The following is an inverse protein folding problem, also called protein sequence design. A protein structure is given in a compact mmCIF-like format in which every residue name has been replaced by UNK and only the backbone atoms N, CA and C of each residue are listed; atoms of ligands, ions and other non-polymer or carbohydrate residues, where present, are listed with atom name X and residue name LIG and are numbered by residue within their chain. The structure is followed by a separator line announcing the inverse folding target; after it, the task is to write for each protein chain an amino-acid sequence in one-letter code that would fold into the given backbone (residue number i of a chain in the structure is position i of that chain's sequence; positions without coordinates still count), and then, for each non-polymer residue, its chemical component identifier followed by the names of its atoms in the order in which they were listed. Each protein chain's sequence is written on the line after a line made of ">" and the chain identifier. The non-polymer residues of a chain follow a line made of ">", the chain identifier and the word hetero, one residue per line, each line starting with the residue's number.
data_IF_311437337689
#
_entry.id   IF_311437337689
#
_cell.length_a   1.000
_cell.length_b   1.000
_cell.length_c   1.000
_cell.angle_alpha   90.00
_cell.angle_beta   90.00
_cell.angle_gamma   90.00
#
_symmetry.space_group_name_H-M   'P 1'
#
loop_
_entity.id
_entity.type
_entity.pdbx_description
1 polymer ?
#
# COMPACT_ATOMS: atom_id res chain seq x y z
N UNK A 1 -21.84 -4.85 15.09
CA UNK A 1 -20.52 -3.93 15.53
C UNK A 1 -20.15 -3.38 14.24
N UNK A 2 -19.52 -2.30 14.57
CA UNK A 2 -19.19 -1.36 13.11
C UNK A 2 -17.72 -1.78 12.71
N UNK A 3 -17.28 -2.06 11.29
CA UNK A 3 -15.82 -3.01 11.21
C UNK A 3 -15.50 -1.55 10.30
N UNK A 4 -14.39 -0.83 11.19
CA UNK A 4 -13.27 -0.24 10.04
C UNK A 4 -12.16 -0.88 9.82
N UNK A 5 -12.64 -0.96 8.08
CA UNK A 5 -11.62 -1.49 7.20
C UNK A 5 -10.17 -0.98 7.23
N UNK A 6 -9.81 0.51 7.44
CA UNK A 6 -8.73 1.36 7.46
C UNK A 6 -7.91 0.75 8.79
N UNK A 7 -9.00 1.03 10.01
CA UNK A 7 -8.33 0.48 11.17
C UNK A 7 -7.61 -1.00 11.43
N UNK A 8 -8.37 -1.70 10.85
CA UNK A 8 -8.13 -3.24 10.56
C UNK A 8 -6.49 -3.43 9.82
N UNK A 9 -6.75 -2.88 8.62
CA UNK A 9 -5.57 -2.98 7.87
C UNK A 9 -4.51 -1.90 8.14
N UNK A 10 -4.70 -0.84 9.16
CA UNK A 10 -3.42 0.01 9.81
C UNK A 10 -3.04 -1.08 10.88
N UNK A 11 -3.70 -1.98 11.72
CA UNK A 11 -2.95 -2.64 12.67
C UNK A 11 -2.31 -4.04 11.79
N UNK A 12 -2.83 -4.51 10.79
CA UNK A 12 -2.06 -5.20 10.20
C UNK A 12 -0.69 -4.99 9.28
N UNK A 13 -0.82 -4.16 8.84
CA UNK A 13 0.62 -3.00 8.83
C UNK A 13 1.51 -3.27 9.92
N UNK A 14 1.04 -2.57 10.55
CA UNK A 14 1.54 -2.51 12.39
C UNK A 14 2.22 -3.86 12.87
N UNK A 15 1.57 -5.01 12.74
CA UNK A 15 1.89 -6.73 13.14
C UNK A 15 2.93 -6.72 11.97
N UNK A 16 2.75 -6.95 10.54
CA UNK A 16 3.84 -7.15 9.79
C UNK A 16 5.04 -6.78 9.87
N UNK A 17 5.33 -5.37 10.27
CA UNK A 17 6.57 -4.51 10.17
C UNK A 17 6.85 -5.30 11.33
N UNK A 18 6.40 -5.77 12.57
CA UNK A 18 6.54 -6.07 13.51
C UNK A 18 7.21 -7.15 13.78
N UNK A 19 6.56 -8.41 12.54
CA UNK A 19 6.99 -9.67 12.32
C UNK A 19 7.62 -9.85 11.21
N UNK A 20 7.82 -9.40 10.48
CA UNK A 20 8.16 -9.45 8.99
C UNK A 20 9.35 -9.03 8.75
N UNK A 21 10.60 -9.42 9.00
CA UNK A 21 11.87 -8.93 8.82
C UNK A 21 12.19 -8.13 7.48
N UNK A 22 11.43 -8.55 6.46
CA UNK A 22 11.51 -7.45 5.25
C UNK A 22 10.87 -6.45 5.27
N UNK A 23 9.78 -6.35 6.48
CA UNK A 23 9.56 -4.74 6.33
C UNK A 23 9.50 -4.39 8.19
N UNK A 24 10.68 -4.78 8.88
CA UNK A 24 11.06 -4.05 10.00
C UNK A 24 11.65 -2.55 9.96
N UNK A 25 12.11 -2.21 8.70
CA UNK A 25 12.37 -0.49 8.51
C UNK A 25 10.92 0.12 8.35
N UNK A 26 9.76 -0.27 7.96
CA UNK A 26 8.56 0.22 8.25
C UNK A 26 8.49 0.94 9.90
N UNK A 27 8.14 2.59 9.24
CA UNK A 27 7.37 3.08 10.59
C UNK A 27 5.45 3.36 10.32
N UNK A 28 4.75 1.81 10.73
CA UNK A 28 3.35 1.84 10.36
C UNK A 28 2.79 4.05 11.28
N UNK A 29 2.94 4.65 11.60
CA UNK A 29 2.58 5.57 12.09
C UNK A 29 2.57 6.69 10.88
N UNK A 30 3.83 6.52 10.13
CA UNK A 30 3.59 7.11 8.85
C UNK A 30 3.21 6.79 7.46
N UNK A 31 2.47 5.65 7.59
CA UNK A 31 2.05 5.20 6.33
C UNK A 31 0.60 5.24 6.40
N UNK A 32 -0.02 6.06 5.79
CA UNK A 32 -1.29 5.90 5.43
C UNK A 32 -2.37 5.32 4.85
N UNK A 33 -3.37 4.28 5.33
CA UNK A 33 -3.86 3.46 4.97
C UNK A 33 -5.34 4.12 4.52
N UNK A 34 -5.84 4.30 3.09
CA UNK A 34 -7.13 4.70 2.88
C UNK A 34 -8.29 3.36 2.06
N UNK A 35 -8.95 3.88 1.85
CA UNK A 35 -10.22 2.89 1.22
C UNK A 35 -10.64 3.79 0.15
N UNK A 36 -10.17 3.08 -1.67
CA UNK A 36 -10.77 3.80 -2.39
C UNK A 36 -11.97 2.65 -2.73
N UNK A 37 -13.15 3.74 -3.83
CA UNK A 37 -14.20 2.78 -4.53
C UNK A 37 -13.68 2.25 -6.09
N UNK A 38 -13.98 1.42 -6.39
CA UNK A 38 -13.74 1.18 -7.68
C UNK A 38 -14.81 1.26 -8.62
N UNK A 39 -14.97 1.62 -9.75
CA UNK A 39 -16.66 1.44 -10.85
C UNK A 39 -16.25 -0.39 -11.22
N UNK A 40 -16.98 -0.86 -10.75
CA UNK A 40 -17.20 -2.66 -11.49
C UNK A 40 -16.67 -3.55 -10.52
N UNK A 41 -17.07 -4.56 -10.63
CA UNK A 41 -16.66 -5.98 -9.88
C UNK A 41 -15.40 -6.64 -11.21
N UNK A 42 -14.53 -6.49 -11.32
CA UNK A 42 -13.48 -8.01 -11.93
C UNK A 42 -12.59 -8.18 -11.74
N UNK A 43 -12.30 -9.24 -12.08
CA UNK A 43 -11.32 -10.57 -11.49
C UNK A 43 -9.73 -9.77 -12.10
N UNK A 44 -9.75 -8.90 -13.20
CA UNK A 44 -8.40 -8.17 -13.78
C UNK A 44 -8.71 -6.76 -13.42
N UNK A 45 -7.35 -6.01 -12.93
CA UNK A 45 -7.38 -4.84 -12.82
C UNK A 45 -6.83 -4.55 -11.28
N UNK A 46 -6.20 -2.94 -11.24
CA UNK A 46 -5.39 -3.01 -9.51
C UNK A 46 -6.09 -3.18 -8.20
N UNK A 47 -5.84 -4.01 -7.14
CA UNK A 47 -6.39 -4.38 -5.91
C UNK A 47 -5.67 -3.07 -4.73
N UNK A 48 -4.56 -2.89 -5.22
CA UNK A 48 -4.20 -1.94 -4.03
C UNK A 48 -3.10 -1.54 -4.90
N UNK A 49 -2.69 0.58 -4.00
CA UNK A 49 -1.98 0.75 -4.91
C UNK A 49 -0.89 1.91 -3.95
N UNK A 50 0.34 1.68 -4.11
CA UNK A 50 0.87 2.40 -2.96
C UNK A 50 1.57 4.10 -3.67
N UNK A 51 1.38 5.09 -3.16
CA UNK A 51 1.85 6.56 -3.50
C UNK A 51 2.88 7.03 -2.38
N UNK A 52 4.05 6.71 -2.75
CA UNK A 52 5.38 7.67 -2.28
C UNK A 52 5.18 9.28 -2.30
N UNK A 53 5.27 9.78 -1.10
CA UNK A 53 5.35 11.31 -1.20
C UNK A 53 6.29 11.95 -1.38
N UNK A 54 7.20 11.56 -1.61
CA UNK A 54 9.06 12.09 -1.83
C UNK A 54 9.34 11.30 -3.06
N UNK A 55 10.44 12.26 -3.51
CA UNK A 55 11.04 11.25 -5.14
C UNK A 55 12.04 10.65 -4.73
N UNK A 56 13.20 10.46 -5.25
CA UNK A 56 13.94 9.44 -4.90
C UNK A 56 15.35 10.11 -3.85
N UNK A 57 15.92 9.48 -3.10
CA UNK A 57 16.60 10.22 -1.94
C UNK A 57 16.11 10.85 -0.82
N UNK A 58 14.44 10.70 -0.89
CA UNK A 58 13.52 11.15 0.57
C UNK A 58 13.51 13.04 -0.34
N UNK A 59 13.69 13.38 -1.36
CA UNK A 59 13.65 14.78 -1.55
C UNK A 59 11.89 14.95 -2.41
N UNK A 60 11.49 16.04 -1.32
CA UNK A 60 10.24 16.66 -2.05
C UNK A 60 10.17 17.39 -3.58
N UNK A 61 11.26 17.55 -4.23
CA UNK A 61 11.58 18.55 -5.56
C UNK A 61 12.38 17.25 -6.16
N UNK A 62 12.00 17.49 -7.65
CA UNK A 62 13.18 17.29 -8.83
C UNK A 62 12.94 18.14 -9.54
N UNK A 63 13.71 17.75 -10.69
CA UNK A 63 13.19 18.49 -11.84
C UNK A 63 13.24 17.60 -13.41
N UNK A 64 12.39 18.21 -14.04
CA UNK A 64 12.34 17.22 -15.55
C UNK A 64 12.78 18.33 -16.82
N UNK A 65 13.21 17.85 -17.83
CA UNK A 65 13.31 18.44 -18.85
C UNK A 65 12.05 17.44 -19.82
N UNK A 66 10.94 18.49 -20.23
CA UNK A 66 10.49 18.32 -21.53
C UNK A 66 11.00 18.97 -22.68
N UNK A 67 11.93 18.62 -24.07
CA UNK A 67 11.54 19.64 -25.05
C UNK A 67 12.91 20.90 -24.54
N UNK A 68 12.61 22.24 -24.57
CA UNK A 68 13.52 22.58 -24.36
C UNK A 68 13.04 23.61 -23.13
N UNK A 69 12.24 22.82 -22.26
CA UNK A 69 11.99 23.70 -20.93
C UNK A 69 12.13 22.56 -19.60
N UNK A 70 12.44 23.64 -18.74
CA UNK A 70 13.19 22.63 -17.30
C UNK A 70 11.28 22.76 -16.79
N UNK A 71 11.09 21.84 -15.99
CA UNK A 71 10.12 21.67 -15.05
C UNK A 71 10.25 21.22 -13.84
N UNK A 72 9.48 22.03 -12.45
CA UNK A 72 9.93 22.09 -10.93
C UNK A 72 8.95 20.55 -10.79
N UNK A 73 9.14 19.27 -10.64
CA UNK A 73 8.05 18.82 -9.69
C UNK A 73 7.97 19.09 -8.10
N UNK A 74 6.93 19.26 -7.33
CA UNK A 74 7.05 18.75 -5.99
C UNK A 74 5.71 18.12 -5.38
N UNK A 75 6.27 17.41 -4.59
CA UNK A 75 5.53 15.98 -4.05
C UNK A 75 4.65 16.88 -2.68
N UNK A 76 3.35 16.66 -2.71
CA UNK A 76 2.55 16.98 -1.92
C UNK A 76 2.88 16.39 0.03
N UNK A 77 2.54 17.66 0.81
CA UNK A 77 2.67 17.26 1.89
C UNK A 77 1.54 16.83 2.85
N UNK A 78 1.21 15.34 2.79
CA UNK A 78 0.22 14.73 3.79
C UNK A 78 0.61 14.33 5.09
N UNK A 79 -0.69 15.36 6.02
CA UNK A 79 -0.35 15.32 7.12
C UNK A 79 -1.68 14.34 7.52
N UNK A 80 -1.24 13.57 8.82
CA UNK A 80 -2.52 12.69 9.32
C UNK A 80 -1.91 12.70 11.10
N UNK A 81 -3.05 13.33 12.08
CA UNK A 81 -2.40 13.32 13.54
C UNK A 81 -1.40 14.24 13.91
N UNK A 82 -1.44 14.96 13.57
CA UNK A 82 -0.32 16.19 13.28
C UNK A 82 1.09 15.52 12.57
N UNK A 83 1.22 14.21 12.41
CA UNK A 83 2.37 13.79 11.88
C UNK A 83 2.27 13.74 10.07
N UNK A 84 3.65 14.23 9.55
CA UNK A 84 3.38 14.15 8.08
C UNK A 84 4.05 12.97 7.58
N UNK A 85 3.08 11.75 7.08
CA UNK A 85 3.18 10.86 5.81
C UNK A 85 4.19 10.36 4.87
N UNK A 86 4.39 9.77 4.66
CA UNK A 86 5.33 8.79 4.09
C UNK A 86 4.83 8.37 2.89
N UNK A 87 4.22 7.67 3.11
CA UNK A 87 3.37 6.83 2.13
C UNK A 87 1.73 7.12 2.07
N UNK A 88 1.10 6.86 1.46
CA UNK A 88 -0.29 6.15 1.24
C UNK A 88 -0.92 5.24 0.54
N UNK A 89 -1.18 4.43 1.49
CA UNK A 89 -1.62 3.03 0.36
C UNK A 89 -3.08 2.70 -0.02
N UNK A 90 -3.79 2.72 -0.73
CA UNK A 90 -5.32 2.74 -1.36
C UNK A 90 -5.58 1.01 -1.34
N UNK A 91 -6.63 0.40 -0.59
CA UNK A 91 -7.19 -0.63 -0.90
C UNK A 91 -8.08 -0.34 -1.99
N UNK A 92 -8.33 -0.92 -3.15
CA UNK A 92 -9.34 -0.69 -4.26
C UNK A 92 -10.67 -1.46 -3.83
N UNK A 93 -11.89 -1.00 -2.79
CA UNK A 93 -12.92 -1.83 -2.32
C UNK A 93 -14.32 -1.92 -3.58
N UNK A 94 -15.10 -2.90 -4.34
CA UNK A 94 -14.98 -3.91 -3.59
C UNK A 94 -13.37 -5.16 -3.92
N UNK A 95 -12.58 -4.63 -5.08
CA UNK A 95 -12.13 -5.74 -5.59
C UNK A 95 -10.97 -6.01 -4.54
N UNK A 96 -10.07 -5.63 -3.61
CA UNK A 96 -9.46 -6.40 -2.48
C UNK A 96 -9.73 -7.11 -2.03
N UNK A 97 -10.90 -7.09 -1.58
CA UNK A 97 -12.05 -7.13 -0.26
C UNK A 97 -12.33 -8.98 -1.06
N UNK A 98 -12.83 -8.87 -2.29
CA UNK A 98 -13.67 -10.02 -3.06
C UNK A 98 -12.40 -11.35 -3.26
N UNK A 99 -10.78 -10.61 -2.82
CA UNK A 99 -9.68 -11.85 -3.65
C UNK A 99 -9.88 -12.78 -1.87
N UNK A 100 -9.30 -14.19 -2.69
CA UNK A 100 -9.22 -15.21 -2.30
C UNK A 100 -8.18 -14.38 -0.68
N UNK A 101 -8.98 -15.22 0.44
CA UNK A 101 -7.68 -14.67 1.68
C UNK A 101 -5.97 -14.69 1.87
N UNK A 102 -5.64 -15.73 0.79
CA UNK A 102 -3.82 -15.65 0.59
C UNK A 102 -3.71 -14.43 -0.72
N UNK A 103 -4.64 -14.03 -1.13
CA UNK A 103 -4.43 -13.29 -2.23
C UNK A 103 -4.52 -11.87 -1.66
N UNK A 104 -5.19 -11.52 -0.67
CA UNK A 104 -5.22 -10.50 -0.14
C UNK A 104 -3.75 -10.12 0.22
N UNK A 105 -3.41 -11.02 1.43
CA UNK A 105 -2.42 -11.15 2.27
C UNK A 105 -1.14 -10.90 1.11
N UNK A 106 -1.07 -11.29 0.01
CA UNK A 106 0.13 -11.32 -1.11
C UNK A 106 -0.11 -9.82 -1.05
N UNK A 107 -1.31 -9.40 -1.59
CA UNK A 107 -1.51 -8.00 -2.37
C UNK A 107 -0.93 -6.71 -1.07
N UNK A 108 -1.27 -7.04 0.10
CA UNK A 108 -0.83 -6.00 1.27
C UNK A 108 1.18 -6.22 1.36
N UNK A 109 1.31 -7.60 1.45
CA UNK A 109 2.97 -7.84 1.29
C UNK A 109 3.54 -7.03 -0.42
N UNK A 110 2.84 -7.52 -0.80
CA UNK A 110 3.24 -6.46 -2.33
C UNK A 110 3.20 -4.51 -2.37
N UNK A 111 1.96 -4.18 -2.02
CA UNK A 111 2.26 -2.57 -1.58
C UNK A 111 3.42 -2.58 -0.59
N UNK A 112 3.77 -3.47 0.19
CA UNK A 112 4.55 -2.76 1.64
C UNK A 112 5.92 -3.39 1.59
N UNK A 113 5.94 -4.17 -0.25
CA UNK A 113 7.97 -4.17 -0.30
C UNK A 113 7.84 -3.23 -1.51
N UNK A 114 7.08 -2.51 -1.71
CA UNK A 114 7.19 -1.18 -2.55
C UNK A 114 7.84 0.01 -1.67
N UNK A 115 7.91 -0.22 -0.28
CA UNK A 115 8.24 0.55 0.28
C UNK A 115 10.28 0.97 0.65
N UNK A 116 10.65 1.89 -0.12
CA UNK A 116 11.97 2.01 0.24
C UNK A 116 12.54 1.59 1.68
N UNK A 117 13.77 0.38 1.44
CA UNK A 117 14.49 0.03 2.68
C UNK A 117 14.83 0.97 3.28
N UNK A 118 15.15 2.23 2.95
CA UNK A 118 15.19 3.62 3.64
C UNK A 118 14.49 4.40 4.38
N UNK A 119 13.05 4.10 4.13
CA UNK A 119 11.81 4.52 4.89
C UNK A 119 11.78 5.84 4.03
N UNK A 120 12.25 6.80 3.13
CA UNK A 120 12.65 8.12 2.62
C UNK A 120 11.29 8.93 1.97
N UNK A 121 10.37 7.73 1.74
CA UNK A 121 9.08 7.81 1.24
C UNK A 121 9.34 8.24 -0.04
N UNK A 122 10.03 7.55 -0.83
CA UNK A 122 10.10 6.94 -2.02
C UNK A 122 10.29 5.43 -2.26
N UNK A 123 9.90 4.71 -3.55
CA UNK A 123 9.86 3.33 -3.58
C UNK A 123 11.13 2.45 -3.57
N UNK A 124 10.85 1.40 -3.13
CA UNK A 124 12.30 0.39 -3.46
C UNK A 124 12.10 0.60 -5.05
N UNK A 125 13.66 0.89 -5.57
CA UNK A 125 13.92 0.67 -6.79
C UNK A 125 14.83 -0.49 -7.14
N UNK A 126 14.84 -1.56 -8.22
CA UNK A 126 15.21 -2.41 -8.91
C UNK A 126 16.17 -1.85 -10.30
N UNK A 127 17.42 -2.84 -10.22
CA UNK A 127 18.00 -2.38 -11.69
C UNK A 127 16.89 -2.60 -12.57
N UNK A 128 17.08 -1.57 -13.81
CA UNK A 128 16.89 -2.02 -15.00
C UNK A 128 15.59 -0.95 -15.29
N UNK A 129 15.29 -0.91 -16.32
CA UNK A 129 13.75 -0.31 -16.70
C UNK A 129 12.59 -0.36 -15.83
N UNK A 130 12.43 -2.05 -15.33
CA UNK A 130 11.37 -2.29 -14.60
C UNK A 130 11.93 -1.62 -12.92
N UNK A 131 11.82 -0.44 -12.75
CA UNK A 131 12.69 -0.54 -11.21
C UNK A 131 11.39 -0.79 -10.34
N UNK A 132 10.40 -0.49 -10.86
CA UNK A 132 9.24 -0.70 -9.40
C UNK A 132 9.35 -2.59 -9.05
N UNK A 133 9.68 -3.41 -10.05
CA UNK A 133 9.28 -4.60 -10.05
C UNK A 133 10.36 -5.33 -10.26
N UNK A 134 11.70 -4.67 -10.75
CA UNK A 134 12.92 -5.65 -10.93
C UNK A 134 12.60 -6.35 -12.49
N UNK A 135 13.25 -7.46 -12.83
CA UNK A 135 13.24 -8.44 -14.28
C UNK A 135 12.30 -8.87 -14.44
N UNK A 136 11.27 -9.07 -13.45
CA UNK A 136 9.97 -10.29 -13.56
C UNK A 136 8.94 -9.90 -12.36
N UNK A 137 7.92 -9.30 -12.70
CA UNK A 137 6.56 -9.30 -11.95
C UNK A 137 6.12 -10.74 -11.35
N UNK A 138 6.67 -11.45 -12.28
CA UNK A 138 6.14 -12.89 -11.85
C UNK A 138 7.22 -13.53 -10.92
N UNK A 139 7.94 -13.14 -11.17
CA UNK A 139 9.25 -13.66 -9.52
C UNK A 139 9.38 -12.46 -8.42
N UNK A 140 8.70 -11.65 -8.55
CA UNK A 140 8.23 -10.46 -7.58
C UNK A 140 7.41 -11.25 -6.76
N UNK A 141 5.77 -11.44 -7.29
CA UNK A 141 4.85 -12.00 -6.90
C UNK A 141 5.24 -13.32 -6.09
N UNK A 142 6.39 -14.15 -6.71
CA UNK A 142 6.43 -15.24 -6.14
C UNK A 142 7.25 -15.39 -5.17
N UNK A 143 7.91 -14.32 -4.58
CA UNK A 143 8.26 -13.76 -3.46
C UNK A 143 7.89 -13.44 -2.37
N UNK A 144 7.02 -12.82 -2.93
CA UNK A 144 5.56 -12.35 -1.86
C UNK A 144 4.95 -13.40 -1.59
N UNK A 145 4.32 -14.62 -2.56
CA UNK A 145 3.67 -15.55 -1.56
C UNK A 145 4.42 -16.25 -0.98
N UNK A 146 5.60 -16.68 -1.08
CA UNK A 146 6.77 -17.45 -0.22
C UNK A 146 7.08 -16.54 1.53
N UNK A 147 6.90 -15.22 0.86
CA UNK A 147 6.96 -14.56 2.31
C UNK A 147 5.83 -14.65 3.07
N UNK A 148 4.41 -14.72 2.45
CA UNK A 148 3.18 -15.04 3.13
C UNK A 148 2.33 -16.33 3.30
N UNK A 149 3.36 -17.16 2.94
CA UNK A 149 3.36 -18.87 3.68
C UNK A 149 4.61 -19.04 4.50
N UNK A 150 5.70 -18.06 4.87
CA UNK A 150 6.05 -17.99 5.80
C UNK A 150 5.64 -17.44 7.11
N UNK A 151 5.13 -16.15 6.96
CA UNK A 151 4.34 -15.38 7.88
C UNK A 151 3.09 -16.37 8.43
N UNK A 152 2.23 -17.06 7.54
CA UNK A 152 1.08 -17.43 7.89
C UNK A 152 1.52 -19.01 8.89
N UNK A 153 2.75 -19.49 8.62
CA UNK A 153 3.13 -20.55 9.49
C UNK A 153 3.97 -20.46 10.75
N UNK A 154 4.09 -19.15 10.33
CA UNK A 154 4.94 -18.83 11.86
C UNK A 154 3.62 -18.51 13.09
N UNK A 155 2.69 -17.96 12.62
CA UNK A 155 1.18 -17.67 13.34
C UNK A 155 1.12 -18.48 14.20
N UNK A 156 0.83 -18.39 15.85
CA UNK A 156 0.06 -18.61 16.83
C UNK A 156 -1.47 -18.85 16.61
N UNK A 157 -1.94 -17.30 16.36
CA UNK A 157 -3.31 -16.92 16.01
C UNK A 157 -3.31 -16.36 14.88
N UNK A 158 -4.60 -16.23 14.28
CA UNK A 158 -5.18 -15.83 12.86
C UNK A 158 -6.30 -14.79 13.28
N UNK A 159 -6.47 -14.38 14.76
CA UNK A 159 -7.79 -13.23 14.83
C UNK A 159 -7.61 -12.00 14.19
N UNK A 160 -6.41 -11.48 14.39
CA UNK A 160 -5.64 -10.36 13.75
C UNK A 160 -6.28 -10.23 12.08
N UNK A 161 -6.13 -11.03 11.79
CA UNK A 161 -6.57 -11.34 10.21
C UNK A 161 -7.91 -11.69 9.75
N UNK A 162 -8.93 -12.03 10.66
CA UNK A 162 -10.29 -11.96 10.57
C UNK A 162 -11.45 -11.48 9.42
N UNK A 163 -10.47 -10.46 9.74
CA UNK A 163 -11.44 -8.96 8.91
C UNK A 163 -11.02 -9.02 7.14
N UNK A 164 -10.27 -10.22 6.75
CA UNK A 164 -9.50 -10.97 5.75
C UNK A 164 -10.20 -11.70 5.24
N UNK A 165 -11.19 -12.52 6.31
CA UNK A 165 -11.83 -13.98 5.55
C UNK A 165 -13.36 -13.34 4.95
N UNK A 166 -13.76 -14.09 3.58
CA UNK A 166 -14.99 -13.64 3.26
C UNK A 166 -14.80 -12.59 1.95
N UNK A 167 -15.44 -12.31 1.41
CA UNK A 167 -15.94 -11.17 0.71
C UNK A 167 -16.85 -10.16 1.13
N UNK A 168 -16.74 -8.89 0.27
CA UNK A 168 -17.05 -7.53 0.77
C UNK A 168 -18.38 -7.52 1.36
N UNK A 169 -19.25 -8.88 0.49
CA UNK A 169 -20.59 -8.81 1.07
C UNK A 169 -21.25 -10.20 2.43
N UNK A 170 -20.34 -10.67 2.41
CA UNK A 170 -20.34 -11.52 4.06
C UNK A 170 -19.19 -10.30 5.13
N UNK A 171 -18.50 -9.50 4.84
CA UNK A 171 -18.05 -8.71 5.69
C UNK A 171 -19.43 -7.53 5.70
N UNK A 172 -20.29 -7.23 4.60
CA UNK A 172 -21.60 -6.84 4.82
C UNK A 172 -22.58 -7.47 5.81
N UNK A 173 -22.96 -8.75 6.08
CA UNK A 173 -23.55 -9.54 6.62
C UNK A 173 -23.38 -9.49 7.89
N UNK A 174 -22.00 -9.66 8.38
CA UNK A 174 -21.80 -9.92 9.98
C UNK A 174 -21.29 -8.10 10.53
N UNK A 175 -21.31 -7.04 9.95
CA UNK A 175 -21.06 -6.03 10.64
C UNK A 175 -22.27 -5.17 10.27
N UNK A 176 -22.85 -4.19 11.38
CA UNK A 176 -23.73 -3.26 11.22
C UNK A 176 -23.16 -2.49 10.04
N UNK A 177 -22.05 -1.96 9.73
CA UNK A 177 -21.27 -0.57 9.01
C UNK A 177 -20.04 -1.60 8.67
N UNK A 178 -19.63 -0.61 7.48
CA UNK A 178 -18.33 -1.00 6.84
C UNK A 178 -17.76 0.59 6.89
N UNK A 179 -17.45 0.78 7.31
CA UNK A 179 -16.30 2.38 7.39
C UNK A 179 -14.94 2.37 7.19
N UNK A 180 -14.19 3.54 6.19
CA UNK A 180 -12.77 3.37 5.96
C UNK A 180 -12.48 4.81 4.98
N UNK A 181 -11.42 5.47 5.59
CA UNK A 181 -10.89 6.19 5.13
C UNK A 181 -10.63 6.73 4.16
N UNK A 182 -11.36 7.70 3.51
CA UNK A 182 -11.39 8.14 1.84
C UNK A 182 -10.30 9.22 1.53
N UNK A 183 -9.48 9.49 0.65
CA UNK A 183 -8.83 10.90 0.48
C UNK A 183 -8.09 10.72 -0.87
N UNK A 184 -8.64 11.96 -1.74
CA UNK A 184 -8.41 12.37 -2.74
C UNK A 184 -6.50 11.22 -3.17
N UNK A 185 -6.34 10.76 -4.30
CA UNK A 185 -4.92 10.91 -4.82
C UNK A 185 -4.25 12.15 -4.41
N UNK A 186 -2.63 12.32 -3.40
CA UNK A 186 -2.06 13.03 -3.76
C UNK A 186 -1.51 13.28 -4.88
N UNK A 187 -1.68 14.82 -5.88
CA UNK A 187 -0.84 15.21 -6.95
C UNK A 187 0.07 16.06 -6.92
N UNK A 188 1.07 15.54 -8.13
CA UNK A 188 2.67 16.48 -8.12
C UNK A 188 2.30 17.53 -8.56
N UNK A 189 3.02 18.85 -7.97
CA UNK A 189 2.38 20.18 -8.39
C UNK A 189 3.55 20.32 -9.94
N UNK A 190 3.32 20.53 -10.71
CA UNK A 190 4.62 21.01 -11.90
C UNK A 190 4.47 22.47 -12.18
N UNK A 191 5.45 22.86 -12.23
CA UNK A 191 5.53 24.90 -12.33
C UNK A 191 6.95 24.33 -13.27
N UNK A 192 6.75 25.29 -14.43
CA UNK A 192 7.86 25.55 -15.52
C UNK A 192 9.11 26.70 -15.12
N UNK A 193 10.24 26.13 -15.08
CA UNK A 193 11.04 27.25 -14.42
C UNK A 193 10.99 28.50 -16.03
#
# INVERSE_FOLDING_TARGET
>A
MTLNLTVELERLVAHLAGQVGAFCHIDPARVLVCIATTRGGGVHGTYAKIHPLCFAGGDKTTTIRRGRHTYTCTMPTVSHRGQEMRYVIYFLAPRFFDLPFREKLITVFHELYHISPAFDGDIRRFPGRNYAHGSSTKRYNALMATMVDAYLAGLESRDHLAFLEGGMEELRQRSRALVGRRMAAPKIRVSRN
#
